data_IF_536556013449
#
_entry.id   IF_536556013449
#
_cell.length_a   1.000
_cell.length_b   1.000
_cell.length_c   1.000
_cell.angle_alpha   90.00
_cell.angle_beta   90.00
_cell.angle_gamma   90.00
#
_symmetry.space_group_name_H-M   'P 1'
#
loop_
_entity.id
_entity.type
_entity.pdbx_description
1 polymer ?
#
# COMPACT_ATOMS: atom_id res chain seq x y z
N UNK A 1 -4.66 10.56 23.64
CA UNK A 1 -5.86 10.77 22.68
C UNK A 1 -6.73 12.11 22.94
N UNK A 2 -6.66 13.01 24.02
CA UNK A 2 -6.79 14.36 24.30
C UNK A 2 -6.45 15.44 23.05
N UNK A 3 -4.65 15.20 23.14
CA UNK A 3 -4.21 15.77 22.04
C UNK A 3 -4.47 15.87 20.52
N UNK A 4 -5.10 14.41 20.05
CA UNK A 4 -5.59 14.39 18.80
C UNK A 4 -6.93 14.85 19.10
N UNK A 5 -7.44 14.60 19.91
CA UNK A 5 -9.09 15.66 20.00
C UNK A 5 -8.64 16.87 19.40
N UNK A 6 -7.82 17.77 20.17
CA UNK A 6 -7.96 18.84 20.11
C UNK A 6 -7.08 19.70 18.84
N UNK A 7 -6.29 18.51 18.14
CA UNK A 7 -5.91 18.72 16.75
C UNK A 7 -6.94 18.73 15.95
N UNK A 8 -7.92 18.15 15.69
CA UNK A 8 -8.99 18.17 15.07
C UNK A 8 -10.01 19.15 15.35
N UNK A 9 -10.65 19.51 16.15
CA UNK A 9 -11.58 20.65 16.42
C UNK A 9 -11.38 20.75 17.92
N UNK A 10 -11.37 22.28 18.56
CA UNK A 10 -11.13 22.79 19.71
C UNK A 10 -12.27 22.33 20.35
N UNK A 11 -13.62 22.35 20.38
CA UNK A 11 -14.90 21.67 20.19
C UNK A 11 -14.96 20.01 20.85
N UNK A 12 -14.15 19.45 20.70
CA UNK A 12 -13.77 17.95 21.41
C UNK A 12 -13.24 17.94 22.31
N UNK A 13 -12.52 19.02 23.19
CA UNK A 13 -12.42 19.26 24.46
C UNK A 13 -13.59 20.27 24.90
N UNK A 14 -13.48 20.33 26.39
CA UNK A 14 -14.01 20.81 27.23
C UNK A 14 -13.23 22.28 27.43
N UNK A 15 -13.58 23.74 27.18
CA UNK A 15 -12.82 24.44 27.49
C UNK A 15 -13.89 25.49 27.73
N UNK A 16 -14.90 26.16 26.21
CA UNK A 16 -16.01 26.97 26.22
C UNK A 16 -16.85 26.84 27.47
N UNK A 17 -17.80 25.64 28.07
CA UNK A 17 -17.78 25.57 29.26
C UNK A 17 -17.45 25.61 30.18
N UNK A 18 -17.41 26.93 31.10
CA UNK A 18 -16.75 27.15 32.15
C UNK A 18 -17.22 26.19 33.26
N UNK A 19 -16.83 25.85 34.56
CA UNK A 19 -17.20 25.65 35.56
C UNK A 19 -18.89 26.50 35.82
N UNK A 20 -18.72 27.54 35.99
CA UNK A 20 -19.48 28.37 36.30
C UNK A 20 -20.79 28.66 35.53
N UNK A 21 -20.98 28.71 33.96
CA UNK A 21 -21.54 28.17 32.76
C UNK A 21 -22.13 26.20 33.71
N UNK A 22 -21.39 25.64 33.74
CA UNK A 22 -22.06 24.08 34.10
C UNK A 22 -22.98 24.55 35.29
N UNK A 23 -22.14 24.93 36.81
CA UNK A 23 -23.18 25.30 37.67
C UNK A 23 -24.51 26.15 37.18
N UNK A 24 -24.78 26.93 36.93
CA UNK A 24 -25.96 27.35 36.11
C UNK A 24 -26.68 26.41 35.34
N UNK A 25 -26.23 25.88 34.33
CA UNK A 25 -26.77 24.46 33.70
C UNK A 25 -27.55 23.59 34.43
N UNK A 26 -26.72 23.09 35.45
CA UNK A 26 -27.40 22.10 36.10
C UNK A 26 -28.28 22.14 36.89
N UNK A 27 -28.17 23.31 37.67
CA UNK A 27 -29.79 24.12 38.18
C UNK A 27 -31.00 24.32 37.45
N UNK A 28 -30.57 24.44 36.00
CA UNK A 28 -31.93 24.77 35.11
C UNK A 28 -32.33 23.75 34.71
N UNK A 29 -31.75 22.72 34.52
CA UNK A 29 -31.95 21.28 33.81
C UNK A 29 -32.46 20.08 34.78
N UNK A 30 -32.16 20.97 36.59
CA UNK A 30 -32.45 19.90 37.64
C UNK A 30 -34.18 20.54 37.66
N UNK A 31 -34.60 21.68 37.40
CA UNK A 31 -35.99 22.56 37.41
C UNK A 31 -36.54 21.58 35.99
N UNK A 32 -36.32 21.73 34.84
CA UNK A 32 -37.11 20.36 33.92
C UNK A 32 -36.96 19.49 34.17
N UNK A 33 -35.83 18.71 34.80
CA UNK A 33 -35.94 17.09 34.91
C UNK A 33 -37.16 17.19 36.34
N UNK A 34 -36.82 17.52 37.38
CA UNK A 34 -37.85 17.84 38.56
C UNK A 34 -39.69 17.90 37.50
N UNK A 35 -39.65 18.81 36.81
CA UNK A 35 -41.21 18.96 36.24
C UNK A 35 -41.68 17.74 35.45
N UNK A 36 -41.09 16.93 34.70
CA UNK A 36 -40.98 16.05 33.53
C UNK A 36 -41.16 14.43 34.33
N UNK A 37 -40.47 14.60 35.27
CA UNK A 37 -40.35 12.94 36.30
C UNK A 37 -41.46 12.89 37.33
N UNK A 38 -42.07 12.04 36.93
CA UNK A 38 -43.61 11.63 38.02
C UNK A 38 -43.16 10.11 38.73
N UNK A 39 -41.55 10.18 39.12
CA UNK A 39 -40.94 8.92 39.82
C UNK A 39 -40.91 9.35 41.51
N UNK A 40 -40.38 8.37 42.02
CA UNK A 40 -39.75 8.53 43.72
C UNK A 40 -39.12 9.66 44.15
N UNK A 41 -39.20 10.52 45.12
CA UNK A 41 -38.47 11.60 45.00
C UNK A 41 -36.90 10.83 45.22
N UNK A 42 -36.76 9.49 46.17
CA UNK A 42 -35.16 9.03 46.27
C UNK A 42 -34.40 9.20 44.62
N UNK A 43 -35.41 8.56 43.63
CA UNK A 43 -34.49 8.48 42.68
C UNK A 43 -34.46 9.72 41.43
N UNK A 44 -34.39 11.14 41.71
CA UNK A 44 -34.05 12.51 41.20
C UNK A 44 -33.13 12.78 41.81
N UNK A 45 -32.15 13.16 40.70
CA UNK A 45 -30.85 13.62 40.41
C UNK A 45 -30.69 14.47 41.14
N UNK A 46 -29.41 14.64 41.62
CA UNK A 46 -28.74 15.91 42.57
C UNK A 46 -28.44 16.45 41.58
N UNK A 47 -28.57 18.30 41.76
CA UNK A 47 -27.24 19.53 41.48
C UNK A 47 -25.74 19.07 40.73
N UNK A 48 -25.40 18.74 42.18
CA UNK A 48 -23.94 18.62 42.05
C UNK A 48 -24.31 17.02 40.54
N UNK A 49 -24.76 16.17 40.55
CA UNK A 49 -24.88 15.04 39.95
C UNK A 49 -24.49 14.77 38.77
N UNK A 50 -25.49 16.37 38.07
CA UNK A 50 -25.69 16.47 36.82
C UNK A 50 -24.75 17.56 36.61
N UNK A 51 -24.08 18.51 37.30
CA UNK A 51 -22.45 18.99 37.08
C UNK A 51 -21.66 18.26 36.51
N UNK A 52 -21.34 17.07 37.71
CA UNK A 52 -20.50 15.95 37.43
C UNK A 52 -20.48 15.52 36.16
N UNK A 53 -21.65 15.17 36.23
CA UNK A 53 -21.70 14.57 34.69
C UNK A 53 -21.64 15.61 33.69
N UNK A 54 -21.18 16.59 33.50
CA UNK A 54 -21.27 17.51 32.23
C UNK A 54 -19.68 18.02 32.56
N UNK A 55 -19.02 18.15 33.57
CA UNK A 55 -17.89 18.11 33.55
C UNK A 55 -16.97 17.39 32.71
N UNK A 56 -17.14 16.06 32.57
CA UNK A 56 -17.17 14.74 32.06
C UNK A 56 -16.59 15.62 29.99
N UNK A 57 -18.24 15.91 29.62
CA UNK A 57 -18.67 15.93 28.58
C UNK A 57 -18.05 16.92 27.80
N UNK A 58 -17.31 16.57 26.25
CA UNK A 58 -17.26 17.89 25.35
C UNK A 58 -18.06 19.18 25.49
N UNK A 59 -17.61 20.13 24.47
CA UNK A 59 -18.11 21.56 24.30
C UNK A 59 -19.03 21.31 23.23
N UNK A 60 -19.01 20.03 22.72
CA UNK A 60 -19.83 19.93 21.06
C UNK A 60 -21.11 19.18 21.68
N UNK A 61 -20.59 17.99 22.62
CA UNK A 61 -21.59 17.76 23.44
C UNK A 61 -22.70 18.04 24.24
N UNK A 62 -21.88 19.08 24.94
CA UNK A 62 -22.92 20.45 25.75
C UNK A 62 -23.34 21.05 24.71
N UNK A 63 -23.03 21.62 23.81
CA UNK A 63 -24.05 21.96 22.78
C UNK A 63 -25.00 21.69 22.15
N UNK A 64 -24.59 20.28 21.67
CA UNK A 64 -26.47 19.11 21.82
C UNK A 64 -27.15 18.73 22.69
N UNK A 65 -26.65 18.92 24.09
CA UNK A 65 -27.33 18.98 25.28
C UNK A 65 -28.38 20.61 24.88
N UNK A 66 -27.66 21.15 24.89
CA UNK A 66 -28.40 22.67 24.56
C UNK A 66 -29.82 22.72 23.81
N UNK A 67 -29.54 22.00 22.67
CA UNK A 67 -30.17 21.95 21.62
C UNK A 67 -31.96 20.80 21.65
N UNK A 68 -31.25 20.20 23.03
CA UNK A 68 -32.71 18.63 23.42
C UNK A 68 -33.03 19.38 24.33
N UNK A 69 -32.39 20.20 25.40
CA UNK A 69 -33.33 20.61 26.45
C UNK A 69 -33.48 22.34 26.25
N UNK A 70 -34.75 22.61 26.39
CA UNK A 70 -35.07 23.83 25.88
C UNK A 70 -34.91 24.53 27.44
N UNK A 71 -34.91 23.93 28.50
CA UNK A 71 -34.24 24.94 29.26
C UNK A 71 -33.29 25.63 29.83
N UNK A 72 -31.83 25.03 28.80
CA UNK A 72 -30.68 25.39 28.64
C UNK A 72 -30.26 26.06 27.55
N UNK A 73 -31.20 26.27 26.71
CA UNK A 73 -30.81 26.16 25.21
C UNK A 73 -30.56 27.67 25.17
N UNK A 74 -30.15 28.46 25.65
CA UNK A 74 -29.99 30.01 25.82
C UNK A 74 -28.22 29.76 26.09
N UNK A 75 -27.45 28.59 26.42
CA UNK A 75 -25.94 28.04 26.74
C UNK A 75 -25.39 27.14 25.07
N UNK A 76 -26.81 27.57 24.25
CA UNK A 76 -25.72 27.15 22.83
C UNK A 76 -24.83 27.64 22.26
N UNK A 77 -23.75 26.96 21.41
CA UNK A 77 -22.81 27.87 21.00
C UNK A 77 -22.87 28.23 18.98
N UNK A 78 -22.40 29.68 19.08
CA UNK A 78 -22.91 30.01 17.79
C UNK A 78 -21.75 29.50 16.86
N UNK A 79 -22.77 29.50 15.37
CA UNK A 79 -22.58 28.67 14.35
C UNK A 79 -21.06 29.12 14.05
N UNK A 80 -20.81 29.93 14.14
CA UNK A 80 -19.56 30.85 13.58
C UNK A 80 -18.13 30.03 14.80
N UNK A 81 -18.46 29.81 15.71
CA UNK A 81 -17.56 28.82 16.70
C UNK A 81 -17.52 27.44 16.26
N UNK A 82 -18.42 27.17 15.85
CA UNK A 82 -19.00 25.65 15.62
C UNK A 82 -17.71 25.18 14.25
N UNK A 83 -17.55 26.39 13.36
CA UNK A 83 -17.06 25.85 11.75
C UNK A 83 -15.79 26.66 12.20
N UNK A 84 -15.24 26.93 12.96
CA UNK A 84 -13.86 27.45 13.60
C UNK A 84 -12.65 26.36 13.99
N UNK A 85 -12.48 25.76 12.98
CA UNK A 85 -11.28 25.23 13.07
C UNK A 85 -10.33 25.27 11.30
N UNK A 86 -8.81 25.41 12.00
CA UNK A 86 -7.91 25.19 10.82
C UNK A 86 -8.76 24.23 9.45
N UNK A 87 -8.42 22.58 10.08
CA UNK A 87 -8.89 21.74 9.24
C UNK A 87 -10.33 22.29 8.66
N UNK A 88 -11.55 22.45 9.30
CA UNK A 88 -12.24 23.09 8.64
C UNK A 88 -12.42 23.92 7.21
N UNK A 89 -11.43 25.11 7.80
CA UNK A 89 -10.89 26.37 6.72
C UNK A 89 -10.14 26.05 5.36
N UNK A 90 -9.56 24.89 5.56
CA UNK A 90 -8.60 24.10 4.74
C UNK A 90 -9.89 23.18 3.92
N UNK A 91 -10.69 22.25 4.56
CA UNK A 91 -11.91 21.51 3.77
C UNK A 91 -12.64 22.09 3.59
N UNK A 92 -12.97 23.57 3.53
CA UNK A 92 -13.86 24.56 2.67
C UNK A 92 -13.43 24.80 1.37
N UNK A 93 -12.02 24.77 1.32
CA UNK A 93 -11.72 25.57 0.38
C UNK A 93 -11.41 23.91 -0.92
N UNK A 94 -11.06 23.26 -0.17
CA UNK A 94 -10.66 21.45 -1.33
C UNK A 94 -12.28 21.53 -1.44
N UNK A 95 -13.19 21.05 -0.75
CA UNK A 95 -14.32 20.74 -1.31
C UNK A 95 -15.24 21.83 -2.24
N UNK A 96 -15.06 23.22 -2.29
CA UNK A 96 -14.97 23.89 -3.22
C UNK A 96 -14.53 23.24 -4.98
N UNK A 97 -13.87 23.11 -4.54
CA UNK A 97 -12.32 22.69 -6.07
C UNK A 97 -13.19 21.73 -6.07
N UNK A 98 -12.93 20.46 -5.40
CA UNK A 98 -14.02 19.29 -6.39
C UNK A 98 -15.42 19.07 -5.84
N UNK A 99 -16.07 20.42 -6.25
CA UNK A 99 -17.61 20.30 -6.02
C UNK A 99 -17.45 20.72 -7.21
N UNK A 100 -16.48 22.12 -7.96
CA UNK A 100 -16.21 22.72 -9.22
C UNK A 100 -15.87 21.64 -10.63
N UNK A 101 -15.00 20.52 -10.07
CA UNK A 101 -14.67 19.21 -10.78
C UNK A 101 -15.86 18.71 -11.10
N UNK A 102 -16.77 18.63 -10.26
CA UNK A 102 -17.73 17.55 -10.14
C UNK A 102 -17.17 15.98 -9.75
N UNK A 103 -16.10 16.03 -9.20
CA UNK A 103 -15.05 14.78 -8.02
C UNK A 103 -16.22 14.72 -6.86
N UNK A 104 -16.64 13.35 -6.26
CA UNK A 104 -17.46 12.56 -5.41
C UNK A 104 -16.31 12.30 -4.49
N UNK A 105 -16.45 12.38 -3.13
CA UNK A 105 -15.53 12.94 -1.95
C UNK A 105 -15.63 11.81 -0.97
N UNK A 106 -14.92 10.66 -0.38
CA UNK A 106 -15.51 10.03 0.85
C UNK A 106 -14.56 10.84 1.52
N UNK A 107 -14.61 11.30 3.04
CA UNK A 107 -14.19 11.63 4.06
C UNK A 107 -14.18 10.39 5.33
N UNK A 108 -12.94 9.67 5.73
CA UNK A 108 -12.50 9.07 6.97
C UNK A 108 -12.21 10.12 7.77
N UNK A 109 -13.09 9.69 9.31
CA UNK A 109 -12.42 9.74 11.03
C UNK A 109 -12.68 8.77 11.36
N UNK A 110 -12.17 8.86 12.50
CA UNK A 110 -11.80 7.30 14.01
C UNK A 110 -12.86 8.15 14.88
N UNK A 111 -12.87 9.22 15.09
CA UNK A 111 -13.70 9.88 16.09
C UNK A 111 -15.35 10.60 15.28
N UNK A 112 -16.20 9.57 15.64
CA UNK A 112 -17.38 9.91 15.81
C UNK A 112 -17.90 11.04 15.98
N UNK A 113 -17.50 11.97 17.02
CA UNK A 113 -18.15 13.37 17.07
C UNK A 113 -17.62 14.18 16.03
N UNK A 114 -16.39 13.72 15.81
CA UNK A 114 -15.99 14.78 14.78
C UNK A 114 -16.83 14.69 13.53
N UNK A 115 -17.26 13.43 13.22
CA UNK A 115 -18.73 13.41 12.23
C UNK A 115 -19.93 14.08 12.25
N UNK A 116 -20.05 14.18 13.66
CA UNK A 116 -21.01 15.13 13.95
C UNK A 116 -20.41 16.63 13.62
N UNK A 117 -19.99 16.77 14.00
CA UNK A 117 -19.54 18.12 13.83
C UNK A 117 -19.06 18.65 12.00
N UNK A 118 -18.93 17.82 11.42
CA UNK A 118 -18.71 17.68 9.93
C UNK A 118 -20.44 17.94 9.19
N UNK A 119 -21.06 17.25 10.29
CA UNK A 119 -22.27 17.20 9.67
C UNK A 119 -23.13 19.12 9.86
N UNK A 120 -22.77 19.42 10.19
CA UNK A 120 -23.10 20.59 11.08
C UNK A 120 -22.46 21.68 10.13
N UNK A 121 -21.51 21.13 9.91
CA UNK A 121 -20.63 22.06 8.86
C UNK A 121 -20.96 21.73 7.14
N UNK A 122 -20.99 20.15 6.90
CA UNK A 122 -21.86 20.14 5.49
C UNK A 122 -23.17 20.78 5.38
N UNK A 123 -23.63 20.45 6.63
CA UNK A 123 -25.52 21.65 5.97
C UNK A 123 -24.85 22.98 6.07
N UNK A 124 -24.24 23.85 6.83
CA UNK A 124 -24.27 25.11 6.57
C UNK A 124 -23.07 25.52 5.40
N UNK A 125 -22.47 24.94 4.85
CA UNK A 125 -22.43 24.74 3.39
C UNK A 125 -23.05 24.12 2.38
N UNK A 126 -23.90 24.13 2.86
CA UNK A 126 -25.21 23.15 2.12
C UNK A 126 -24.54 22.34 0.88
N UNK A 127 -23.97 21.44 1.49
CA UNK A 127 -23.40 20.18 0.58
C UNK A 127 -24.50 18.68 1.05
N UNK A 128 -24.47 17.94 -0.11
CA UNK A 128 -25.57 16.54 -0.05
C UNK A 128 -24.25 15.83 0.69
N UNK A 129 -24.66 15.17 1.64
CA UNK A 129 -24.08 14.38 2.16
C UNK A 129 -24.84 12.72 2.77
N UNK A 130 -23.83 11.59 2.77
CA UNK A 130 -24.44 10.53 3.45
C UNK A 130 -23.53 10.20 5.12
N UNK A 131 -24.19 9.75 5.67
CA UNK A 131 -23.25 9.31 6.97
C UNK A 131 -22.97 7.63 6.96
N UNK A 132 -22.23 7.07 7.51
CA UNK A 132 -21.87 5.69 7.61
C UNK A 132 -20.58 5.46 8.70
N UNK A 133 -21.93 4.89 9.70
CA UNK A 133 -20.61 4.47 11.33
C UNK A 133 -20.87 3.06 11.61
N UNK A 134 -20.26 2.76 12.66
CA UNK A 134 -20.43 1.34 13.11
C UNK A 134 -21.96 1.33 13.89
N UNK A 135 -22.46 2.36 14.30
CA UNK A 135 -23.77 2.25 15.51
C UNK A 135 -24.82 1.70 13.83
N UNK A 136 -24.66 2.13 12.64
CA UNK A 136 -26.26 1.67 12.08
C UNK A 136 -26.34 -0.13 12.16
N UNK A 137 -27.14 -0.38 12.07
CA UNK A 137 -27.36 -1.64 11.49
C UNK A 137 -26.99 -2.36 10.22
N UNK A 138 -26.81 -3.63 9.91
CA UNK A 138 -26.06 -4.04 8.89
C UNK A 138 -27.31 -3.77 7.51
N UNK A 139 -28.59 -3.69 7.83
CA UNK A 139 -29.35 -3.55 6.50
C UNK A 139 -29.22 -2.12 5.94
N UNK A 140 -29.15 -1.23 6.93
CA UNK A 140 -29.44 0.54 6.69
C UNK A 140 -28.03 0.61 5.68
N UNK A 141 -26.89 -0.01 6.14
CA UNK A 141 -26.00 0.46 5.91
C UNK A 141 -25.63 -0.05 3.93
N UNK A 142 -26.27 -1.11 3.86
CA UNK A 142 -26.27 -1.78 2.55
C UNK A 142 -27.31 -0.62 1.69
N UNK A 143 -28.17 -0.15 2.02
CA UNK A 143 -29.43 0.70 1.46
C UNK A 143 -28.59 2.14 0.85
N UNK A 144 -27.72 2.39 1.95
CA UNK A 144 -27.04 3.42 1.97
C UNK A 144 -26.00 3.47 1.00
N UNK A 145 -25.06 2.32 1.38
CA UNK A 145 -24.24 2.20 -0.04
C UNK A 145 -24.42 2.21 -1.54
N UNK A 146 -25.50 1.62 -1.41
CA UNK A 146 -26.66 1.68 -2.80
C UNK A 146 -26.45 2.86 -2.88
N UNK A 147 -27.62 3.55 -2.32
CA UNK A 147 -27.95 4.97 -2.75
C UNK A 147 -26.66 5.87 -2.83
N UNK A 148 -25.32 5.40 -2.54
CA UNK A 148 -24.22 6.06 -2.60
C UNK A 148 -24.20 6.12 -4.10
N UNK A 149 -23.77 4.89 -4.47
CA UNK A 149 -23.70 4.43 -6.22
C UNK A 149 -24.55 4.90 -6.84
N UNK A 150 -25.84 4.54 -6.58
CA UNK A 150 -26.66 5.24 -7.37
C UNK A 150 -27.00 6.57 -7.77
N UNK A 151 -27.31 7.20 -6.88
CA UNK A 151 -27.91 9.17 -6.58
C UNK A 151 -26.58 9.60 -6.97
N UNK A 152 -26.43 10.38 -8.01
CA UNK A 152 -24.91 10.98 -8.37
C UNK A 152 -25.22 12.58 -7.51
N UNK A 153 -26.16 12.79 -6.82
CA UNK A 153 -26.46 13.99 -6.32
C UNK A 153 -25.68 13.84 -4.81
N UNK A 154 -25.27 12.90 -4.46
CA UNK A 154 -24.62 12.81 -3.28
C UNK A 154 -23.21 13.56 -3.16
N UNK A 155 -22.67 14.85 -2.87
CA UNK A 155 -21.32 14.89 -3.31
C UNK A 155 -20.38 14.37 -2.28
N UNK A 156 -20.48 14.45 -0.75
CA UNK A 156 -20.01 13.94 0.35
C UNK A 156 -20.44 12.35 1.06
N UNK A 157 -19.42 11.59 1.34
CA UNK A 157 -19.83 10.43 2.15
C UNK A 157 -18.63 10.71 3.46
N UNK A 158 -19.55 10.73 4.39
CA UNK A 158 -18.72 10.65 5.88
C UNK A 158 -19.18 9.25 6.09
N UNK A 159 -17.51 8.68 6.58
CA UNK A 159 -17.61 7.18 6.88
C UNK A 159 -15.93 7.33 8.32
N UNK A 160 -17.09 6.23 8.99
CA UNK A 160 -15.64 5.88 10.03
C UNK A 160 -14.75 5.29 9.48
N UNK A 161 -13.49 5.46 9.78
CA UNK A 161 -12.23 4.64 9.26
C UNK A 161 -12.13 3.37 9.75
N UNK A 162 -13.13 2.85 11.09
CA UNK A 162 -13.63 1.25 11.55
C UNK A 162 -14.18 0.77 10.55
N UNK A 163 -16.12 2.00 10.01
CA UNK A 163 -16.63 1.04 9.01
C UNK A 163 -15.79 0.94 7.85
N UNK A 164 -15.17 1.89 7.49
CA UNK A 164 -14.37 1.56 6.37
C UNK A 164 -13.47 -0.06 6.61
N UNK A 165 -13.21 -0.51 7.03
CA UNK A 165 -12.52 -2.11 7.76
C UNK A 165 -13.32 -2.76 7.31
N UNK A 166 -15.12 -2.57 7.04
CA UNK A 166 -16.12 -3.57 6.14
C UNK A 166 -15.83 -4.01 5.00
N UNK A 167 -16.30 -5.12 4.48
CA UNK A 167 -16.17 -5.53 2.59
C UNK A 167 -16.95 -5.02 1.99
N UNK A 168 -16.96 -3.48 2.18
CA UNK A 168 -17.67 -2.38 1.47
C UNK A 168 -17.18 -1.77 -0.07
N UNK A 169 -17.99 -1.95 -1.16
CA UNK A 169 -17.43 -0.91 -2.30
C UNK A 169 -17.70 0.03 -2.19
N UNK A 170 -16.70 1.01 -2.46
CA UNK A 170 -17.46 2.56 -2.95
C UNK A 170 -16.62 3.05 -4.41
N UNK A 171 -16.76 2.36 -5.21
CA UNK A 171 -16.19 2.95 -6.42
C UNK A 171 -17.12 4.43 -7.31
N UNK A 172 -17.29 4.82 -6.53
CA UNK A 172 -18.92 5.88 -7.08
C UNK A 172 -17.62 7.54 -6.75
N UNK A 173 -17.14 7.06 -5.49
CA UNK A 173 -15.97 8.71 -5.07
C UNK A 173 -14.64 8.02 -5.79
N UNK A 174 -14.03 9.02 -5.93
CA UNK A 174 -12.74 9.32 -6.57
C UNK A 174 -11.90 9.78 -5.67
N UNK A 175 -12.33 10.54 -4.70
CA UNK A 175 -11.46 11.82 -4.05
C UNK A 175 -11.69 10.82 -2.05
N UNK A 176 -10.59 10.47 -1.74
CA UNK A 176 -10.29 9.93 -0.51
C UNK A 176 -9.24 11.17 0.52
N UNK A 177 -10.64 11.54 1.83
CA UNK A 177 -10.01 12.60 2.58
C UNK A 177 -9.48 11.75 3.82
N UNK A 178 -8.44 11.41 4.47
CA UNK A 178 -8.70 11.14 5.63
C UNK A 178 -8.46 12.24 6.68
N UNK A 179 -9.33 12.59 7.50
CA UNK A 179 -9.48 13.92 8.63
C UNK A 179 -8.67 13.97 9.74
N UNK A 180 -8.13 12.20 10.35
CA UNK A 180 -7.35 11.87 11.15
C UNK A 180 -6.61 10.30 10.77
N UNK A 181 -5.42 10.17 10.84
CA UNK A 181 -4.83 9.17 10.50
C UNK A 181 -4.97 8.32 12.10
N UNK A 182 -5.01 7.08 11.31
CA UNK A 182 -4.83 6.12 12.42
C UNK A 182 -3.73 5.47 13.27
N UNK A 183 -3.50 5.67 14.31
CA UNK A 183 -2.00 4.99 14.79
C UNK A 183 -1.55 3.64 14.40
N UNK A 184 -3.05 2.63 13.49
CA UNK A 184 -2.10 1.52 12.71
C UNK A 184 -2.48 2.00 11.25
N UNK A 185 -1.38 2.55 10.62
CA UNK A 185 -1.55 2.21 9.39
C UNK A 185 -2.46 1.89 8.40
N UNK A 186 -2.56 0.47 8.79
CA UNK A 186 -3.47 -0.74 8.33
C UNK A 186 -4.59 -0.29 7.92
N UNK A 187 -5.58 0.52 8.99
CA UNK A 187 -6.58 0.49 8.95
C UNK A 187 -7.00 1.67 8.21
N UNK A 188 -6.09 2.48 7.75
CA UNK A 188 -6.54 4.10 6.85
C UNK A 188 -6.22 3.01 5.14
N UNK A 189 -5.28 2.42 5.52
CA UNK A 189 -5.09 1.69 3.64
C UNK A 189 -6.12 0.66 3.51
N UNK A 190 -6.79 -0.02 4.40
CA UNK A 190 -8.00 -0.74 4.46
C UNK A 190 -9.13 0.19 4.01
N UNK A 191 -9.36 1.77 4.30
CA UNK A 191 -10.24 2.34 4.45
C UNK A 191 -9.85 2.88 2.75
N UNK A 192 -8.83 3.41 1.95
CA UNK A 192 -8.70 3.63 0.82
C UNK A 192 -8.78 2.58 0.16
N UNK A 193 -8.36 1.43 -0.01
CA UNK A 193 -8.82 -0.04 -0.74
C UNK A 193 -10.46 -0.13 -0.88
N UNK A 194 -11.38 0.78 -0.19
CA UNK A 194 -12.78 0.64 -0.43
C UNK A 194 -12.80 1.67 -1.40
N UNK A 195 -12.23 2.19 -1.78
CA UNK A 195 -12.73 3.12 -2.93
C UNK A 195 -11.66 2.72 -4.15
N UNK A 196 -10.31 2.60 -3.61
CA UNK A 196 -9.67 1.42 -4.66
C UNK A 196 -10.33 0.35 -4.83
N UNK A 197 -11.21 -0.24 -5.72
CA UNK A 197 -11.82 -1.47 -5.56
C UNK A 197 -11.76 -1.46 -7.40
N UNK A 198 -11.95 -3.17 -7.64
CA UNK A 198 -12.23 -3.10 -9.12
C UNK A 198 -13.55 -3.10 -9.79
N UNK A 199 -13.89 -1.98 -10.54
CA UNK A 199 -15.01 -0.96 -10.88
C UNK A 199 -14.67 0.52 -10.46
N UNK A 200 -13.39 0.69 -10.34
CA UNK A 200 -13.31 2.72 -10.31
C UNK A 200 -12.45 2.81 -12.03
N UNK A 201 -13.03 3.41 -12.49
CA UNK A 201 -13.26 3.94 -13.77
C UNK A 201 -12.34 5.51 -13.27
N UNK A 202 -12.54 6.06 -12.59
CA UNK A 202 -11.82 8.04 -12.09
C UNK A 202 -10.57 7.13 -11.85
N UNK A 203 -9.70 8.28 -11.73
CA UNK A 203 -8.32 8.15 -11.06
C UNK A 203 -8.32 8.32 -9.59
N UNK A 204 -8.23 7.55 -8.45
CA UNK A 204 -8.20 7.54 -7.22
C UNK A 204 -7.20 9.35 -6.78
N UNK A 205 -7.91 9.92 -5.86
CA UNK A 205 -6.69 11.16 -5.38
C UNK A 205 -7.16 10.65 -3.82
N UNK A 206 -5.90 10.82 -3.08
CA UNK A 206 -5.53 10.23 -1.05
C UNK A 206 -5.60 11.78 -0.85
N UNK A 207 -5.77 12.66 -0.01
CA UNK A 207 -5.69 13.64 0.54
C UNK A 207 -5.51 13.46 2.29
N UNK A 208 -4.64 13.13 2.86
CA UNK A 208 -4.31 13.43 4.29
C UNK A 208 -4.09 14.27 5.16
N UNK A 209 -5.24 14.90 6.31
CA UNK A 209 -5.05 16.59 7.10
C UNK A 209 -4.27 16.04 8.13
N UNK A 210 -2.95 16.65 7.86
CA UNK A 210 -2.21 16.62 8.91
C UNK A 210 -1.91 17.81 9.74
N UNK A 211 -1.65 17.53 11.10
CA UNK A 211 -1.47 19.42 11.89
C UNK A 211 0.20 18.97 11.92
N UNK A 212 1.20 20.40 11.54
CA UNK A 212 2.25 20.71 11.43
C UNK A 212 2.70 20.56 13.19
N UNK A 213 1.82 20.97 13.92
CA UNK A 213 2.25 20.28 15.71
C UNK A 213 1.96 18.93 16.10
N UNK A 214 1.53 18.09 15.29
CA UNK A 214 1.43 16.87 15.62
C UNK A 214 2.20 15.94 14.50
N UNK A 215 2.92 16.13 13.86
CA UNK A 215 3.77 15.47 13.10
C UNK A 215 4.67 14.92 13.97
N UNK A 216 5.54 15.31 15.03
CA UNK A 216 6.69 14.64 15.39
C UNK A 216 5.91 13.51 16.68
N UNK A 217 4.85 13.71 17.26
CA UNK A 217 3.84 12.63 17.95
C UNK A 217 3.12 11.72 17.25
N UNK A 218 2.58 11.71 15.59
CA UNK A 218 2.71 10.83 14.53
C UNK A 218 3.75 10.22 14.34
N UNK A 219 4.51 10.52 14.19
CA UNK A 219 6.29 10.27 13.49
C UNK A 219 6.71 9.36 14.94
N UNK A 220 6.66 9.43 16.20
CA UNK A 220 6.87 8.87 17.20
C UNK A 220 5.73 7.58 17.31
N UNK A 221 4.67 7.71 16.34
CA UNK A 221 3.60 6.67 17.12
C UNK A 221 3.73 5.28 15.87
N UNK A 222 4.06 6.15 14.91
CA UNK A 222 4.65 5.12 13.52
C UNK A 222 5.99 4.49 13.62
N UNK A 223 6.83 5.08 14.35
CA UNK A 223 8.12 4.84 14.91
C UNK A 223 8.11 3.54 15.35
N UNK A 224 7.10 3.91 16.92
CA UNK A 224 7.17 3.02 17.69
C UNK A 224 5.81 1.49 17.26
N UNK A 225 4.85 2.08 16.14
CA UNK A 225 4.65 0.83 15.36
C UNK A 225 5.26 -0.17 14.88
N UNK A 226 6.38 0.65 14.04
CA UNK A 226 7.24 -0.39 12.91
C UNK A 226 7.98 -0.91 14.57
N UNK A 227 8.77 -0.10 15.22
CA UNK A 227 9.25 -1.11 16.50
C UNK A 227 8.45 -2.08 17.41
N UNK A 228 7.22 -1.84 17.09
CA UNK A 228 6.52 -3.30 17.83
C UNK A 228 6.14 -4.40 16.90
N UNK A 229 6.07 -3.88 15.33
CA UNK A 229 5.80 -4.78 14.19
C UNK A 229 7.34 -5.92 14.09
N UNK A 230 8.25 -4.88 14.31
CA UNK A 230 10.27 -5.79 14.41
C UNK A 230 10.04 -6.51 15.70
N UNK A 231 9.87 -5.51 17.05
CA UNK A 231 9.86 -6.78 17.97
C UNK A 231 9.05 -7.77 17.79
N UNK A 232 7.76 -8.19 17.72
CA UNK A 232 7.08 -8.97 17.04
C UNK A 232 7.39 -10.45 16.32
N UNK A 233 8.27 -9.72 15.01
CA UNK A 233 8.75 -10.48 14.07
C UNK A 233 9.80 -11.28 14.52
N UNK A 234 11.06 -10.47 15.49
CA UNK A 234 11.97 -10.83 16.12
C UNK A 234 11.30 -11.97 17.41
N UNK A 235 10.69 -11.91 17.85
CA UNK A 235 10.06 -13.31 18.89
C UNK A 235 9.39 -14.09 18.15
N UNK A 236 9.09 -13.83 17.05
CA UNK A 236 8.28 -14.83 16.05
C UNK A 236 9.62 -15.63 15.65
N UNK A 237 10.75 -15.14 15.02
CA UNK A 237 11.70 -15.47 14.81
C UNK A 237 12.69 -16.46 15.92
N UNK A 238 12.50 -16.09 17.33
CA UNK A 238 12.98 -16.50 18.18
C UNK A 238 12.15 -17.85 18.42
N UNK A 239 11.12 -18.35 18.09
CA UNK A 239 10.31 -19.26 18.45
C UNK A 239 10.66 -20.32 17.10
N UNK A 240 11.43 -19.96 16.34
CA UNK A 240 11.99 -20.37 14.89
C UNK A 240 13.17 -21.05 15.57
N UNK A 241 13.75 -20.39 16.49
CA UNK A 241 15.68 -20.53 16.30
C UNK A 241 15.24 -21.71 17.60
N UNK A 242 14.36 -22.35 18.04
CA UNK A 242 14.35 -23.61 18.73
C UNK A 242 14.74 -24.50 17.65
N UNK A 243 14.90 -24.88 16.58
CA UNK A 243 15.25 -25.70 15.45
C UNK A 243 17.06 -25.83 15.19
N UNK A 244 17.27 -26.54 15.53
CA UNK A 244 18.90 -26.47 15.22
C UNK A 244 19.43 -26.34 14.09
N UNK A 245 18.84 -26.66 12.87
CA UNK A 245 19.04 -26.81 11.40
C UNK A 245 18.62 -25.40 10.94
N UNK A 246 17.31 -24.67 11.66
CA UNK A 246 17.23 -23.26 11.60
C UNK A 246 17.88 -22.08 11.88
N UNK A 247 18.43 -22.42 13.33
CA UNK A 247 19.56 -21.36 13.73
C UNK A 247 20.79 -21.42 12.77
N UNK A 248 21.53 -22.35 12.42
CA UNK A 248 22.27 -22.28 11.58
C UNK A 248 22.30 -21.05 10.57
N UNK A 249 20.60 -21.34 9.29
CA UNK A 249 20.64 -20.62 8.29
C UNK A 249 19.93 -19.39 9.00
N UNK A 250 19.68 -19.03 9.95
CA UNK A 250 19.66 -17.59 10.62
C UNK A 250 20.61 -16.70 11.08
N UNK A 251 21.79 -17.61 11.37
CA UNK A 251 23.13 -17.67 11.65
C UNK A 251 23.55 -16.49 10.75
N UNK A 252 23.89 -17.09 9.39
CA UNK A 252 24.09 -16.84 8.04
C UNK A 252 23.48 -15.77 7.26
N UNK A 253 22.08 -15.67 7.80
CA UNK A 253 21.19 -14.68 7.38
C UNK A 253 21.69 -13.48 7.85
N UNK A 254 21.62 -13.69 9.11
CA UNK A 254 22.81 -12.53 10.51
C UNK A 254 23.66 -11.77 9.66
N UNK A 255 24.92 -12.47 9.25
CA UNK A 255 26.03 -12.15 9.04
C UNK A 255 26.17 -11.76 7.81
N UNK A 256 25.23 -12.11 6.66
CA UNK A 256 24.97 -11.29 5.30
C UNK A 256 23.93 -9.83 5.59
N UNK A 257 23.40 -9.78 6.86
CA UNK A 257 22.72 -8.74 7.07
C UNK A 257 23.74 -7.87 7.69
N UNK A 258 24.39 -8.07 8.34
CA UNK A 258 25.73 -6.94 9.08
C UNK A 258 26.61 -7.07 8.07
N UNK A 259 27.11 -7.89 6.80
CA UNK A 259 27.63 -7.46 5.73
C UNK A 259 27.13 -6.05 4.97
N UNK A 260 25.53 -6.50 5.05
CA UNK A 260 24.97 -5.21 3.95
C UNK A 260 24.70 -4.23 4.88
N UNK A 261 24.91 -3.92 6.02
CA UNK A 261 24.70 -2.79 7.18
C UNK A 261 26.31 -2.22 6.88
N UNK A 262 27.21 -2.69 6.83
CA UNK A 262 28.24 -2.20 6.76
C UNK A 262 28.56 -1.78 5.14
N UNK A 263 28.40 -2.24 3.97
CA UNK A 263 27.95 -1.77 2.95
C UNK A 263 27.70 -0.29 2.60
N UNK A 264 25.81 -0.47 3.26
CA UNK A 264 24.97 1.09 3.70
C UNK A 264 25.86 2.25 3.68
N UNK A 265 26.78 1.97 5.24
CA UNK A 265 27.47 2.40 5.89
C UNK A 265 28.94 3.20 5.03
N UNK A 266 29.48 2.49 4.11
CA UNK A 266 29.89 2.95 3.09
C UNK A 266 29.24 3.53 2.19
N UNK A 267 28.37 3.47 1.68
CA UNK A 267 27.64 3.90 0.49
C UNK A 267 27.36 5.32 0.98
N UNK A 268 26.77 5.42 2.43
CA UNK A 268 26.48 7.04 3.02
C UNK A 268 27.74 7.62 3.32
N UNK A 269 28.55 7.18 3.59
CA UNK A 269 29.94 7.83 3.39
C UNK A 269 30.47 8.59 2.39
N UNK A 270 30.36 7.24 0.89
CA UNK A 270 30.36 7.94 0.00
C UNK A 270 29.40 8.71 -0.99
N UNK A 271 27.94 8.75 -0.45
CA UNK A 271 27.55 10.12 -1.07
C UNK A 271 27.42 11.32 0.41
N UNK A 272 27.85 11.33 0.96
CA UNK A 272 27.90 12.17 2.23
C UNK A 272 29.94 12.86 1.33
N UNK A 273 30.32 12.14 0.95
CA UNK A 273 31.86 12.83 -0.06
C UNK A 273 30.99 13.64 -1.07
N UNK A 274 29.73 12.93 -1.89
CA UNK A 274 29.65 13.29 -3.13
C UNK A 274 28.76 14.75 -3.24
N UNK A 275 28.10 14.91 -2.02
CA UNK A 275 27.45 15.78 -1.37
C UNK A 275 28.56 17.23 -0.80
N UNK A 276 29.32 16.97 -0.84
CA UNK A 276 30.46 17.80 0.10
C UNK A 276 31.07 18.52 -1.73
N UNK A 277 31.53 17.48 -2.51
CA UNK A 277 31.95 17.68 -3.66
C UNK A 277 30.59 18.89 -4.20
N UNK A 278 29.93 18.55 -4.80
CA UNK A 278 28.43 19.08 -5.37
C UNK A 278 28.32 20.27 -4.82
N UNK A 279 28.53 20.80 -3.20
CA UNK A 279 28.98 22.08 -2.88
C UNK A 279 29.95 23.05 -3.25
N UNK A 280 31.22 22.05 -2.75
CA UNK A 280 32.03 23.35 -3.86
C UNK A 280 32.53 23.99 -5.28
N UNK A 281 31.69 22.36 -5.72
CA UNK A 281 31.38 22.67 -7.37
C UNK A 281 30.35 23.58 -7.66
N UNK A 282 29.18 24.42 -6.58
CA UNK A 282 28.35 25.46 -6.36
C UNK A 282 29.08 26.41 -6.33
N UNK A 283 29.95 26.82 -5.40
CA UNK A 283 30.66 27.75 -5.05
C UNK A 283 31.84 28.24 -5.98
N UNK A 284 32.06 27.01 -6.47
CA UNK A 284 33.35 27.36 -7.79
C UNK A 284 32.32 27.78 -8.78
N UNK A 285 31.10 27.56 -9.20
CA UNK A 285 30.00 28.08 -10.14
C UNK A 285 29.60 29.42 -9.86
N UNK A 286 29.12 29.88 -8.56
CA UNK A 286 29.41 31.14 -8.23
C UNK A 286 30.65 32.27 -8.35
N UNK A 287 31.65 31.82 -8.03
CA UNK A 287 32.52 32.61 -8.59
C UNK A 287 32.55 33.24 -10.03
N UNK A 288 32.42 31.73 -11.12
CA UNK A 288 32.25 32.51 -12.09
C UNK A 288 31.56 32.66 -12.89
N UNK A 289 29.93 32.83 -12.23
CA UNK A 289 28.84 33.60 -12.61
C UNK A 289 29.65 34.96 -12.40
N UNK A 290 29.85 35.49 -10.62
CA UNK A 290 30.64 36.62 -10.89
C UNK A 290 31.70 37.30 -11.55
N UNK A 291 32.79 36.72 -11.88
CA UNK A 291 33.78 36.99 -13.04
C UNK A 291 32.60 37.40 -14.53
N UNK A 292 31.89 36.26 -14.89
CA UNK A 292 30.84 36.84 -16.04
C UNK A 292 30.52 38.05 -15.95
N UNK A 293 30.07 38.64 -14.76
CA UNK A 293 29.28 39.45 -14.73
C UNK A 293 30.04 40.75 -14.31
N UNK A 294 31.01 40.66 -14.00
CA UNK A 294 32.31 41.71 -13.60
C UNK A 294 33.08 41.57 -15.30
N UNK A 295 32.83 41.03 -15.96
CA UNK A 295 33.68 40.63 -17.45
C UNK A 295 32.24 41.39 -18.66
N UNK A 296 31.14 41.27 -18.23
CA UNK A 296 29.67 42.29 -18.85
C UNK A 296 30.21 43.70 -17.96
N UNK A 297 30.22 43.87 -17.05
CA UNK A 297 30.37 45.42 -16.68
C UNK A 297 31.56 45.91 -17.09
N UNK A 298 32.63 45.08 -17.56
CA UNK A 298 34.08 45.71 -18.49
C UNK A 298 33.62 46.15 -19.61
N UNK A 299 32.80 45.28 -20.07
CA UNK A 299 32.05 45.39 -21.76
C UNK A 299 31.37 46.57 -21.59
N UNK A 300 30.65 46.81 -20.83
CA UNK A 300 29.46 47.83 -20.56
C UNK A 300 30.35 49.05 -20.70
N UNK A 301 31.11 49.07 -20.03
CA UNK A 301 32.05 50.38 -19.16
C UNK A 301 32.91 50.55 -20.06
N UNK A 302 33.51 50.33 -21.27
CA UNK A 302 34.97 50.91 -22.12
C UNK A 302 35.10 52.05 -22.56
N UNK A 303 36.52 52.71 -22.11
CA UNK A 303 36.34 53.91 -21.65
C UNK A 303 36.57 54.26 -23.70
N UNK A 304 36.55 55.28 -23.88
CA UNK A 304 36.31 56.01 -25.54
C UNK A 304 37.56 55.80 -26.27
N UNK A 305 38.63 55.78 -25.84
CA UNK A 305 39.68 55.37 -26.61
C UNK A 305 40.66 54.03 -26.43
N UNK A 306 39.87 52.82 -26.41
CA UNK A 306 40.28 51.71 -27.04
C UNK A 306 40.11 51.91 -28.16
N UNK A 307 41.45 51.39 -28.91
CA UNK A 307 40.98 50.92 -30.79
C UNK A 307 40.33 49.49 -31.22
N UNK A 308 39.09 49.91 -31.63
CA UNK A 308 38.33 48.70 -31.30
C UNK A 308 39.03 48.20 -33.33
N UNK A 309 39.46 47.08 -32.95
CA UNK A 309 40.46 46.53 -34.34
C UNK A 309 39.13 45.55 -35.53
N UNK A 310 39.34 45.69 -36.37
CA UNK A 310 38.22 44.68 -37.46
C UNK A 310 38.27 43.96 -37.88
N UNK A 311 37.05 43.27 -38.66
CA UNK A 311 37.05 42.44 -39.60
C UNK A 311 38.00 41.17 -39.84
N UNK A 312 37.62 39.70 -39.40
CA UNK A 312 38.59 38.70 -39.40
C UNK A 312 38.54 38.53 -41.30
N UNK A 313 40.45 38.06 -41.04
CA UNK A 313 40.34 37.63 -42.70
C UNK A 313 41.90 36.84 -42.35
N UNK A 314 41.67 35.45 -42.89
CA UNK A 314 42.23 34.36 -43.59
C UNK A 314 43.88 34.07 -43.09
N UNK A 315 44.45 33.14 -42.88
CA UNK A 315 45.86 32.25 -43.52
C UNK A 315 46.60 31.86 -42.46
N UNK A 316 46.55 30.16 -42.07
CA UNK A 316 46.83 29.21 -43.19
C UNK A 316 47.93 28.50 -43.19
N UNK A 317 48.33 27.23 -42.91
CA UNK A 317 49.65 26.41 -42.80
C UNK A 317 49.34 24.64 -42.04
N UNK A 318 49.08 23.89 -42.97
CA UNK A 318 49.01 22.69 -41.98
C UNK A 318 50.17 22.25 -42.13
N UNK A 319 50.21 20.94 -42.56
CA UNK A 319 50.32 19.53 -41.58
C UNK A 319 50.60 18.62 -41.42
N UNK A 320 50.16 17.47 -40.71
CA UNK A 320 50.88 16.06 -40.49
C UNK A 320 50.28 15.00 -39.85
N UNK A 321 50.24 14.23 -39.74
CA UNK A 321 50.23 12.76 -38.62
C UNK A 321 48.59 11.88 -38.77
N UNK A 322 48.67 10.96 -39.81
CA UNK A 322 47.93 9.80 -39.57
C UNK A 322 48.63 8.96 -38.42
N UNK A 323 47.08 8.57 -38.08
CA UNK A 323 47.54 7.14 -36.93
C UNK A 323 45.88 6.92 -36.78
N UNK A 324 45.65 5.46 -37.72
CA UNK A 324 44.42 4.83 -37.47
C UNK A 324 43.43 4.72 -36.56
N UNK A 325 42.49 3.91 -36.55
CA UNK A 325 41.72 3.70 -35.70
C UNK A 325 41.71 2.40 -34.82
N UNK A 326 42.33 2.55 -33.53
CA UNK A 326 42.78 0.73 -32.84
C UNK A 326 41.05 0.01 -32.36
N UNK A 327 41.29 -1.28 -32.48
CA UNK A 327 39.94 -2.34 -32.74
C UNK A 327 39.47 -2.13 -31.50
N UNK A 328 38.11 -2.38 -31.93
CA UNK A 328 37.62 -3.20 -30.58
C UNK A 328 37.31 -4.59 -30.66
N UNK A 329 37.56 -5.03 -29.40
CA UNK A 329 37.85 -6.64 -29.65
C UNK A 329 36.61 -7.13 -29.49
N UNK A 330 36.54 -8.29 -30.48
CA UNK A 330 35.09 -8.87 -29.93
C UNK A 330 35.09 -10.13 -29.35
N UNK A 331 33.83 -10.05 -28.61
CA UNK A 331 32.90 -11.07 -27.28
C UNK A 331 32.80 -12.26 -27.85
N UNK A 332 33.66 -13.19 -27.70
CA UNK A 332 33.65 -15.02 -28.09
C UNK A 332 32.42 -15.28 -28.18
N UNK A 333 31.93 -15.96 -29.37
CA UNK A 333 30.97 -16.48 -29.80
C UNK A 333 31.57 -17.98 -29.61
N UNK A 334 30.59 -18.83 -28.75
CA UNK A 334 30.45 -20.25 -28.33
C UNK A 334 30.00 -21.21 -29.11
N UNK A 335 30.40 -21.99 -29.91
CA UNK A 335 30.14 -22.38 -31.15
C UNK A 335 28.80 -23.67 -30.84
N UNK A 336 27.98 -23.93 -31.83
CA UNK A 336 26.95 -24.95 -31.46
C UNK A 336 27.46 -26.03 -31.88
N UNK A 337 27.61 -27.38 -30.26
CA UNK A 337 27.69 -28.62 -30.75
C UNK A 337 26.57 -29.46 -31.27
N UNK A 338 26.03 -30.73 -32.50
CA UNK A 338 25.48 -31.32 -32.96
C UNK A 338 24.67 -31.84 -31.83
N UNK A 339 23.32 -31.58 -32.53
CA UNK A 339 22.46 -32.70 -31.66
C UNK A 339 22.59 -33.99 -31.52
N UNK A 340 22.47 -34.81 -30.76
CA UNK A 340 22.25 -36.15 -30.08
C UNK A 340 20.81 -36.91 -29.92
N UNK A 341 20.36 -37.58 -30.20
CA UNK A 341 19.04 -37.68 -30.81
C UNK A 341 18.05 -38.46 -29.25
N UNK A 342 18.23 -38.36 -28.59
CA UNK A 342 18.08 -38.72 -26.96
C UNK A 342 17.82 -37.91 -26.34
N UNK A 343 17.54 -36.66 -26.62
CA UNK A 343 17.34 -35.62 -25.13
C UNK A 343 15.85 -35.20 -24.66
N UNK A 344 15.20 -35.91 -23.45
CA UNK A 344 14.58 -35.87 -22.91
C UNK A 344 14.19 -34.24 -22.80
N UNK A 345 12.94 -34.22 -23.35
CA UNK A 345 12.73 -32.61 -22.86
C UNK A 345 12.11 -31.96 -21.99
N UNK A 346 13.27 -30.92 -21.36
CA UNK A 346 12.65 -30.38 -19.79
C UNK A 346 12.26 -29.30 -19.98
N UNK A 347 11.23 -28.79 -19.11
CA UNK A 347 10.93 -27.44 -18.81
C UNK A 347 11.78 -26.33 -18.74
N UNK A 348 11.65 -24.99 -19.86
CA UNK A 348 11.85 -23.99 -19.41
C UNK A 348 12.01 -23.57 -17.63
N UNK A 349 12.57 -22.79 -17.07
CA UNK A 349 12.36 -22.02 -16.30
C UNK A 349 11.54 -20.48 -16.14
N UNK A 350 11.08 -20.55 -15.14
CA UNK A 350 9.65 -18.93 -15.66
C UNK A 350 11.44 -18.36 -15.02
N UNK A 351 11.33 -17.17 -15.97
CA UNK A 351 12.17 -15.41 -15.71
C UNK A 351 11.57 -14.54 -14.78
N UNK A 352 11.91 -13.82 -14.24
CA UNK A 352 11.23 -12.78 -13.34
C UNK A 352 10.29 -12.17 -13.94
N UNK A 353 10.75 -11.24 -15.22
CA UNK A 353 9.57 -10.94 -16.12
C UNK A 353 8.55 -11.74 -16.64
N UNK A 354 8.55 -12.68 -16.57
CA UNK A 354 7.40 -13.78 -17.05
C UNK A 354 6.61 -13.80 -15.44
N UNK A 355 7.41 -14.12 -14.74
CA UNK A 355 7.19 -14.08 -13.15
C UNK A 355 5.82 -13.08 -13.12
N UNK A 356 6.45 -11.72 -12.67
CA UNK A 356 5.56 -10.48 -12.86
C UNK A 356 4.15 -10.26 -13.79
N UNK A 357 4.28 -10.94 -14.63
CA UNK A 357 3.07 -11.02 -15.95
C UNK A 357 1.83 -11.83 -14.96
N UNK A 358 1.78 -13.01 -14.67
CA UNK A 358 1.07 -13.81 -13.77
C UNK A 358 0.04 -13.13 -13.12
N UNK A 359 -1.47 -13.10 -13.10
CA UNK A 359 -2.17 -12.23 -12.23
C UNK A 359 -2.04 -12.69 -10.89
N UNK A 360 -2.21 -11.36 -10.11
CA UNK A 360 -1.96 -11.80 -8.46
C UNK A 360 -3.03 -13.30 -7.46
N UNK A 361 -3.81 -13.00 -8.44
CA UNK A 361 -5.51 -13.97 -8.01
C UNK A 361 -4.93 -15.85 -8.26
N UNK A 362 -3.56 -15.93 -9.08
CA UNK A 362 -3.19 -17.06 -9.69
C UNK A 362 -1.75 -17.41 -8.65
N UNK A 363 -0.99 -15.86 -8.23
CA UNK A 363 -0.07 -16.21 -7.45
C UNK A 363 -0.17 -16.24 -6.11
N UNK A 364 -1.29 -16.12 -5.83
CA UNK A 364 -1.72 -16.34 -4.02
C UNK A 364 -0.41 -15.49 -3.03
N UNK A 365 0.08 -16.44 -2.93
CA UNK A 365 1.32 -15.74 -1.78
C UNK A 365 2.76 -16.74 -1.86
N UNK A 366 2.28 -17.13 -3.41
CA UNK A 366 4.04 -18.29 -3.89
C UNK A 366 4.63 -17.62 -4.49
N UNK A 367 6.09 -17.47 -3.99
CA UNK A 367 7.01 -16.72 -4.34
C UNK A 367 7.80 -17.17 -5.90
N UNK A 368 8.77 -16.78 -6.81
CA UNK A 368 9.02 -17.30 -8.10
C UNK A 368 9.62 -18.29 -7.61
N UNK A 369 10.83 -18.25 -6.68
CA UNK A 369 11.73 -19.43 -6.28
C UNK A 369 10.99 -20.53 -5.66
N UNK A 370 9.96 -20.68 -5.14
CA UNK A 370 8.92 -21.77 -5.49
C UNK A 370 8.42 -22.19 -6.82
N UNK A 371 8.38 -21.32 -7.57
CA UNK A 371 7.64 -21.85 -8.55
C UNK A 371 9.11 -22.35 -9.57
N UNK A 372 9.87 -21.85 -9.23
CA UNK A 372 10.81 -22.40 -10.04
C UNK A 372 11.18 -23.70 -9.47
N UNK A 373 12.04 -23.66 -8.03
CA UNK A 373 11.76 -25.27 -7.28
C UNK A 373 10.54 -26.87 -7.58
N UNK A 374 9.02 -26.12 -8.41
CA UNK A 374 8.89 -26.87 -8.52
C UNK A 374 8.64 -27.07 -9.87
N UNK A 375 9.67 -26.24 -11.31
CA UNK A 375 9.28 -26.38 -12.35
C UNK A 375 11.18 -27.75 -12.02
N UNK A 376 11.80 -27.70 -11.46
CA UNK A 376 12.99 -29.01 -11.15
C UNK A 376 12.29 -30.23 -11.17
N UNK A 377 11.44 -30.05 -9.99
CA UNK A 377 10.77 -31.29 -9.87
C UNK A 377 10.32 -31.58 -10.90
N UNK A 378 8.74 -31.05 -10.85
CA UNK A 378 8.54 -31.53 -12.33
C UNK A 378 9.62 -32.50 -13.45
N UNK A 379 10.60 -31.67 -13.96
CA UNK A 379 11.46 -31.89 -14.69
C UNK A 379 12.77 -33.26 -14.24
N UNK A 380 12.42 -33.35 -12.88
CA UNK A 380 13.12 -34.26 -12.14
C UNK A 380 11.87 -35.27 -12.57
N UNK A 381 10.97 -35.41 -12.32
CA UNK A 381 10.03 -36.16 -12.69
C UNK A 381 9.89 -37.16 -14.37
N UNK A 382 9.76 -35.94 -15.13
CA UNK A 382 9.90 -36.38 -16.33
C UNK A 382 10.90 -36.88 -16.77
N UNK A 383 12.59 -36.55 -16.43
CA UNK A 383 13.45 -37.09 -16.57
C UNK A 383 13.33 -38.73 -15.74
N UNK A 384 13.05 -38.66 -14.60
CA UNK A 384 13.01 -40.09 -14.00
C UNK A 384 12.01 -41.03 -15.27
N UNK A 385 10.77 -40.64 -15.41
CA UNK A 385 9.92 -41.56 -16.37
C UNK A 385 10.73 -41.89 -17.46
N UNK A 386 10.92 -41.29 -18.58
CA UNK A 386 11.66 -41.17 -19.66
C UNK A 386 13.30 -41.94 -19.48
N UNK A 387 13.45 -41.61 -18.65
CA UNK A 387 14.67 -42.27 -18.33
C UNK A 387 14.46 -44.31 -18.51
N UNK A 388 13.13 -44.90 -17.77
CA UNK A 388 12.60 -46.05 -17.20
C UNK A 388 12.45 -46.21 -18.67
N UNK A 389 11.72 -45.64 -19.64
CA UNK A 389 10.67 -45.55 -20.52
C UNK A 389 11.66 -45.77 -21.77
N UNK A 390 12.97 -45.36 -21.83
CA UNK A 390 13.84 -45.23 -23.09
C UNK A 390 14.93 -46.70 -22.37
N UNK A 391 15.03 -46.86 -21.43
CA UNK A 391 15.33 -48.40 -21.41
C UNK A 391 14.93 -50.17 -21.90
N UNK A 392 15.71 -50.67 -22.36
CA UNK A 392 15.32 -52.23 -22.96
C UNK A 392 14.13 -52.94 -21.54
N UNK A 393 13.61 -53.59 -22.27
CA UNK A 393 13.06 -54.16 -21.20
C UNK A 393 13.65 -55.53 -20.61
N UNK A 394 14.75 -55.80 -21.28
CA UNK A 394 15.91 -57.18 -20.58
C UNK A 394 16.60 -56.35 -19.44
N UNK A 395 16.48 -55.07 -19.21
CA UNK A 395 17.53 -54.50 -18.02
C UNK A 395 16.41 -53.92 -17.10
N UNK A 396 15.55 -54.39 -16.89
CA UNK A 396 14.53 -53.76 -16.03
C UNK A 396 14.23 -54.89 -14.54
N UNK A 397 14.68 -54.34 -13.88
CA UNK A 397 13.81 -55.17 -12.45
C UNK A 397 12.18 -54.95 -12.40
N UNK A 398 12.04 -56.42 -11.35
CA UNK A 398 10.48 -56.18 -11.52
C UNK A 398 9.39 -55.15 -11.16
N UNK A 399 9.85 -54.07 -10.07
CA UNK A 399 9.47 -53.37 -9.77
C UNK A 399 9.18 -51.65 -10.43
N UNK A 400 10.16 -51.98 -11.60
CA UNK A 400 10.93 -50.86 -12.79
C UNK A 400 9.82 -51.33 -14.17
N UNK A 401 9.79 -52.69 -13.93
CA UNK A 401 8.82 -53.82 -14.56
C UNK A 401 7.22 -52.64 -15.07
N UNK A 402 6.91 -52.93 -14.01
CA UNK A 402 5.65 -52.76 -13.12
C UNK A 402 5.17 -50.87 -13.65
N UNK A 403 6.17 -50.38 -13.16
CA UNK A 403 6.36 -48.76 -13.62
C UNK A 403 6.46 -48.53 -15.24
N UNK A 404 7.11 -48.99 -15.86
CA UNK A 404 7.18 -49.31 -17.13
C UNK A 404 5.82 -49.35 -18.12
N UNK A 405 5.23 -50.50 -17.85
CA UNK A 405 3.97 -51.59 -18.12
C UNK A 405 3.00 -50.21 -17.77
N UNK A 406 3.01 -49.80 -16.45
CA UNK A 406 2.01 -48.52 -16.17
C UNK A 406 1.91 -47.20 -17.40
N UNK A 407 3.46 -46.79 -17.60
CA UNK A 407 3.52 -45.74 -18.61
C UNK A 407 3.33 -45.81 -20.01
N UNK A 408 3.20 -47.24 -20.27
CA UNK A 408 2.65 -47.72 -21.91
C UNK A 408 1.33 -47.64 -21.85
N UNK A 409 0.68 -47.66 -20.53
CA UNK A 409 -1.31 -47.89 -20.57
C UNK A 409 -1.66 -46.97 -20.02
N UNK A 410 -0.47 -45.63 -19.80
CA UNK A 410 -0.93 -44.24 -19.68
C UNK A 410 -0.94 -43.51 -20.79
N UNK A 411 -0.47 -44.19 -22.06
CA UNK A 411 -0.32 -43.23 -23.54
C UNK A 411 -1.57 -43.18 -24.12
N UNK A 412 -2.44 -42.34 -24.55
CA UNK A 412 -3.33 -42.27 -25.74
C UNK A 412 -3.07 -41.56 -26.90
N UNK A 413 -3.61 -41.60 -28.12
CA UNK A 413 -3.51 -41.81 -29.17
C UNK A 413 -2.83 -39.99 -29.32
N UNK A 414 -3.48 -38.98 -28.48
CA UNK A 414 -3.26 -37.27 -28.54
C UNK A 414 -1.78 -37.40 -28.08
N UNK A 415 -1.12 -37.76 -26.66
CA UNK A 415 -0.05 -37.86 -26.08
C UNK A 415 1.15 -38.88 -26.96
N UNK A 416 0.93 -39.59 -28.15
CA UNK A 416 1.94 -40.17 -28.71
C UNK A 416 3.22 -39.34 -29.26
N UNK A 417 4.05 -39.55 -28.69
CA UNK A 417 5.75 -38.90 -29.12
C UNK A 417 5.67 -37.72 -28.33
N UNK A 418 5.08 -37.64 -27.34
CA UNK A 418 5.09 -35.94 -26.49
C UNK A 418 5.43 -36.55 -25.07
N UNK A 419 6.30 -35.27 -24.18
CA UNK A 419 6.84 -35.83 -22.59
C UNK A 419 5.47 -35.60 -21.97
N UNK A 420 4.78 -36.26 -21.23
CA UNK A 420 3.97 -35.67 -20.28
C UNK A 420 3.98 -36.68 -19.20
N UNK A 421 3.81 -35.50 -17.75
CA UNK A 421 3.14 -36.05 -16.38
C UNK A 421 1.78 -36.65 -16.11
N UNK A 422 1.30 -37.42 -15.10
CA UNK A 422 0.24 -38.01 -14.44
C UNK A 422 0.71 -37.61 -12.92
N UNK A 423 -0.47 -37.07 -12.42
CA UNK A 423 0.02 -36.62 -10.21
C UNK A 423 0.68 -37.96 -9.88
N UNK A 424 0.24 -39.44 -10.42
CA UNK A 424 0.89 -40.42 -9.45
C UNK A 424 2.30 -40.25 -10.18
N UNK A 425 2.92 -39.45 -11.43
CA UNK A 425 4.55 -39.66 -11.59
C UNK A 425 5.23 -38.43 -10.64
N UNK A 426 4.65 -37.66 -10.22
CA UNK A 426 5.01 -36.59 -9.20
C UNK A 426 5.36 -37.30 -7.97
N UNK A 427 4.45 -38.20 -7.40
CA UNK A 427 4.37 -38.88 -6.17
C UNK A 427 5.48 -39.90 -5.99
N UNK A 428 5.60 -40.41 -7.46
CA UNK A 428 6.97 -41.77 -7.31
C UNK A 428 8.00 -40.89 -7.06
N UNK A 429 8.43 -39.87 -7.99
CA UNK A 429 9.55 -39.43 -8.37
C UNK A 429 10.09 -37.80 -7.36
N UNK A 430 9.27 -37.62 -6.73
CA UNK A 430 9.70 -36.52 -6.17
C UNK A 430 9.30 -36.37 -4.90
N UNK A 431 9.35 -35.35 -3.78
CA UNK A 431 8.98 -35.33 -2.24
C UNK A 431 7.92 -34.06 -2.29
N UNK A 432 6.91 -34.48 -3.69
CA UNK A 432 6.52 -32.81 -4.22
C UNK A 432 4.73 -33.48 -3.53
N UNK A 433 4.15 -32.31 -2.65
CA UNK A 433 3.32 -33.05 -2.16
C UNK A 433 2.13 -32.33 -3.19
N UNK A 434 1.16 -33.18 -4.08
CA UNK A 434 0.18 -32.99 -4.78
C UNK A 434 -1.29 -32.52 -3.91
N UNK A 435 -1.05 -31.07 -3.80
CA UNK A 435 -2.16 -30.57 -2.50
C UNK A 435 -2.88 -29.39 -3.71
N UNK A 436 -3.88 -28.88 -2.71
CA UNK A 436 -4.28 -27.57 -3.94
C UNK A 436 -3.32 -26.21 -4.47
N UNK A 437 -1.97 -26.71 -3.31
CA UNK A 437 -0.89 -25.42 -4.03
C UNK A 437 -0.08 -26.00 -5.05
N UNK A 438 -0.14 -27.32 -5.11
CA UNK A 438 0.31 -27.39 -6.64
C UNK A 438 -0.60 -27.85 -7.88
N UNK A 439 -1.96 -27.61 -7.67
CA UNK A 439 -2.53 -27.24 -8.84
C UNK A 439 -2.47 -25.44 -9.08
N UNK A 440 -2.16 -24.86 -8.07
CA UNK A 440 -2.36 -23.49 -8.58
C UNK A 440 -0.56 -23.28 -8.99
N UNK A 441 0.35 -24.06 -8.67
CA UNK A 441 1.32 -24.00 -10.11
C UNK A 441 1.31 -24.46 -11.08
N UNK A 442 0.18 -25.11 -11.03
CA UNK A 442 0.12 -26.11 -12.76
C UNK A 442 -0.85 -25.00 -13.40
N UNK A 443 -1.50 -24.16 -12.69
CA UNK A 443 -2.39 -23.18 -13.74
C UNK A 443 -1.53 -21.89 -13.84
N UNK A 444 -0.66 -21.55 -13.21
CA UNK A 444 0.91 -20.51 -13.52
C UNK A 444 1.55 -21.24 -14.35
N UNK A 445 2.11 -22.61 -14.58
CA UNK A 445 2.66 -22.71 -15.16
C UNK A 445 1.85 -23.37 -16.82
N UNK A 446 0.65 -23.22 -16.78
CA UNK A 446 -0.21 -23.23 -18.13
C UNK A 446 -0.44 -21.90 -18.86
N UNK A 447 -0.62 -20.48 -17.46
CA UNK A 447 -0.77 -19.35 -18.04
C UNK A 447 0.64 -18.80 -18.97
N UNK A 448 1.65 -19.51 -18.45
CA UNK A 448 3.12 -19.01 -19.08
C UNK A 448 3.06 -20.14 -20.74
N UNK A 449 2.55 -20.94 -20.92
CA UNK A 449 2.03 -21.83 -21.88
C UNK A 449 3.43 -22.49 -21.86
N UNK A 450 3.66 -23.24 -20.85
CA UNK A 450 4.87 -24.26 -20.07
C UNK A 450 4.19 -26.06 -20.25
N UNK A 451 2.98 -25.65 -20.03
CA UNK A 451 2.34 -26.87 -19.86
C UNK A 451 0.48 -26.65 -20.34
N UNK A 452 0.13 -28.32 -20.82
CA UNK A 452 -1.30 -28.03 -21.20
C UNK A 452 -1.97 -29.56 -20.39
N UNK A 453 -2.92 -29.41 -20.00
CA UNK A 453 -3.95 -30.41 -19.86
C UNK A 453 -4.44 -30.84 -20.66
N UNK A 454 -4.65 -32.26 -20.09
CA UNK A 454 -5.63 -33.40 -21.85
C UNK A 454 -5.96 -34.64 -20.82
N UNK A 455 -7.52 -34.58 -20.24
CA UNK A 455 -8.28 -35.08 -19.38
C UNK A 455 -9.22 -36.30 -20.50
N UNK A 456 -8.81 -37.57 -20.28
CA UNK A 456 -8.85 -39.39 -21.32
C UNK A 456 -9.07 -40.53 -20.19
N UNK A 457 -9.98 -41.15 -20.39
CA UNK A 457 -9.84 -42.44 -19.40
C UNK A 457 -9.91 -42.27 -18.13
N UNK A 458 -10.02 -41.02 -17.48
CA UNK A 458 -10.11 -41.13 -15.87
C UNK A 458 -8.96 -40.72 -15.50
N UNK A 459 -8.10 -40.14 -16.68
CA UNK A 459 -6.64 -39.73 -16.15
C UNK A 459 -6.61 -38.40 -16.58
N UNK A 460 -6.22 -37.46 -15.62
CA UNK A 460 -5.52 -36.37 -16.17
C UNK A 460 -3.76 -36.26 -16.61
N UNK A 461 -3.40 -35.59 -17.75
CA UNK A 461 -2.11 -35.87 -18.44
C UNK A 461 -1.60 -34.27 -18.45
N UNK A 462 -0.42 -34.11 -17.93
CA UNK A 462 0.39 -32.63 -17.74
C UNK A 462 1.47 -32.91 -18.84
N UNK A 463 1.23 -31.71 -19.92
CA UNK A 463 2.16 -32.26 -21.52
C UNK A 463 2.81 -30.85 -21.35
N UNK A 464 4.19 -31.60 -21.64
CA UNK A 464 5.18 -30.35 -21.23
C UNK A 464 5.30 -29.62 -22.86
N UNK A 465 4.92 -28.54 -23.39
CA UNK A 465 4.51 -27.58 -24.32
C UNK A 465 6.60 -27.17 -24.86
#
# INVERSE_FOLDING_TARGET
MQLRKMANHPLLHGQHYTTTKLAAMSRLMLKSVIALTLGPIRSRPTVTQIKEDMEVMTDFELHRLCLQYPSVQDYQLNTDMLLDSGKLSLLTQLLTSLKKQGDRVVLFSQFTMMLDILEVFLKHVKHRYIRLDGSMPMFDRIMLIDQCNTELDIFVFLMSTKAGCLDINLTSANVVILHDIDCNPYNDRQAEDRCHCVGQIRQLRIDNFINMSHCELEDITMHLNDRISSTRRVLELRTIAKDQDKRIILGKIGQDVLAIDGLLDQFEKCVGRQKDLLKHLKELEGFFQEDVQDGKHLRDNMPTHMPRKGQPAVHGRGPVGQSGPVDVQPVQQEHPRKTSKNQIREMEFITSPEFDTIPQYMKGRLTYDQLNTAVESINTAVTGKYKILHQPAKTLNNATRKLHQRFKEEENKDTKGLFFIVEADIKEFTQMKVDKRFQGILNMLRHCQRLREQRGGGITRYVLL
#
